data_IF_501631199327
#
_entry.id   IF_501631199327
#
_cell.length_a   1.000
_cell.length_b   1.000
_cell.length_c   1.000
_cell.angle_alpha   90.00
_cell.angle_beta   90.00
_cell.angle_gamma   90.00
#
_symmetry.space_group_name_H-M   'P 1'
#
loop_
_entity.id
_entity.type
_entity.pdbx_description
1 polymer ?
#
# COMPACT_ATOMS: atom_id res chain seq x y z
N UNK A 1 -10.36 6.63 37.29
CA UNK A 1 -9.89 5.88 36.61
C UNK A 1 -9.50 6.93 35.16
N UNK A 2 -7.75 7.11 35.26
CA UNK A 2 -7.37 8.03 34.32
C UNK A 2 -7.59 7.44 33.10
N UNK A 3 -7.93 8.13 31.87
CA UNK A 3 -7.52 7.52 30.50
C UNK A 3 -6.15 7.90 30.28
N UNK A 4 -5.62 7.14 30.09
CA UNK A 4 -3.46 7.29 30.17
C UNK A 4 -3.73 7.56 28.49
N UNK A 5 -3.81 9.00 28.10
CA UNK A 5 -3.57 9.33 26.66
C UNK A 5 -2.28 9.00 26.56
N UNK A 6 -2.14 7.91 25.79
CA UNK A 6 -0.28 7.66 25.72
C UNK A 6 -0.19 7.53 24.48
N UNK A 7 0.47 9.09 24.15
CA UNK A 7 1.22 9.04 22.94
C UNK A 7 2.10 8.16 22.78
N UNK A 8 2.47 7.87 21.26
CA UNK A 8 3.74 7.41 20.88
C UNK A 8 3.92 7.52 19.65
N UNK A 9 5.38 8.27 19.36
CA UNK A 9 6.27 8.97 18.44
C UNK A 9 7.09 8.17 17.76
N UNK A 10 7.40 8.52 15.94
CA UNK A 10 7.79 7.68 15.38
C UNK A 10 8.04 8.56 14.45
N UNK A 11 10.01 8.69 14.44
CA UNK A 11 10.78 9.43 13.52
C UNK A 11 11.61 8.25 13.01
N UNK A 12 11.31 8.28 11.34
CA UNK A 12 11.64 7.07 10.42
C UNK A 12 12.67 8.07 9.21
N UNK A 13 13.27 7.37 9.19
CA UNK A 13 14.37 7.92 7.66
C UNK A 13 13.78 6.75 6.92
N UNK A 14 14.42 7.22 5.66
CA UNK A 14 14.37 6.89 4.10
C UNK A 14 14.40 5.12 4.13
N UNK A 15 15.16 4.92 4.79
CA UNK A 15 15.28 3.36 4.62
C UNK A 15 13.98 2.41 5.52
N UNK A 16 13.82 2.86 6.63
CA UNK A 16 12.67 2.48 7.45
C UNK A 16 11.45 2.47 6.88
N UNK A 17 10.98 3.16 5.95
CA UNK A 17 9.99 3.32 5.66
C UNK A 17 9.94 2.89 4.20
N UNK A 18 11.11 2.55 3.29
CA UNK A 18 11.60 0.95 2.53
C UNK A 18 10.96 0.40 2.54
N UNK A 19 11.59 0.07 3.74
CA UNK A 19 11.31 -0.94 4.62
C UNK A 19 10.15 -1.82 5.01
N UNK A 20 9.08 -0.64 5.30
CA UNK A 20 7.97 -0.76 5.74
C UNK A 20 7.23 -0.83 4.82
N UNK A 21 7.41 -0.24 3.70
CA UNK A 21 6.60 -0.28 2.42
C UNK A 21 6.83 -1.72 1.71
N UNK A 22 8.40 -1.87 1.41
CA UNK A 22 8.62 -3.62 0.84
C UNK A 22 7.49 -4.60 1.98
N UNK A 23 7.50 -4.47 3.49
CA UNK A 23 7.23 -5.32 3.74
C UNK A 23 5.50 -5.65 3.70
N UNK A 24 4.82 -4.41 3.27
CA UNK A 24 3.37 -4.44 3.04
C UNK A 24 3.25 -5.04 1.69
N UNK A 25 4.14 -4.40 0.66
CA UNK A 25 4.08 -4.95 -0.84
C UNK A 25 4.11 -5.84 -1.02
N UNK A 26 5.14 -6.69 -0.75
CA UNK A 26 5.39 -8.56 -0.43
C UNK A 26 4.05 -9.23 0.25
N UNK A 27 2.97 -8.58 1.03
CA UNK A 27 2.06 -9.33 1.11
C UNK A 27 1.15 -9.66 0.49
N UNK A 28 0.46 -7.50 -0.17
CA UNK A 28 -0.08 -7.81 -1.32
C UNK A 28 -0.11 -8.81 -2.36
N UNK A 29 1.29 -9.14 -2.65
CA UNK A 29 1.76 -9.77 -4.09
C UNK A 29 1.45 -11.20 -3.70
N UNK A 30 1.12 -11.56 -2.21
CA UNK A 30 1.78 -13.03 -2.03
C UNK A 30 3.08 -13.60 -2.27
N UNK A 31 3.82 -12.73 -2.55
CA UNK A 31 5.73 -13.55 -2.48
C UNK A 31 5.40 -14.25 -1.37
N UNK A 32 6.48 -15.61 -1.31
CA UNK A 32 6.52 -16.10 -0.07
C UNK A 32 8.19 -15.60 0.13
N UNK A 33 8.14 -16.49 1.43
CA UNK A 33 9.82 -15.98 1.74
C UNK A 33 10.57 -16.41 0.79
N UNK A 34 11.48 -15.79 0.58
CA UNK A 34 12.61 -15.65 -0.20
C UNK A 34 12.68 -14.88 -1.62
N UNK A 35 12.15 -13.66 -1.64
CA UNK A 35 11.66 -13.19 -2.32
C UNK A 35 12.96 -12.12 -2.85
N UNK A 36 13.09 -11.53 -4.39
CA UNK A 36 13.98 -10.82 -4.15
C UNK A 36 13.50 -9.38 -4.54
N UNK A 37 13.44 -7.65 -4.13
CA UNK A 37 13.04 -6.70 -4.29
C UNK A 37 14.20 -5.38 -4.37
N UNK A 38 13.75 -4.61 -5.65
CA UNK A 38 13.89 -3.39 -5.27
C UNK A 38 12.94 -2.32 -5.80
N UNK A 39 13.48 -1.13 -4.96
CA UNK A 39 12.61 -0.52 -4.20
C UNK A 39 13.34 1.10 -4.09
N UNK A 40 12.88 1.97 -4.51
CA UNK A 40 13.21 3.48 -4.32
C UNK A 40 12.45 3.92 -4.40
N UNK A 41 12.74 5.76 -3.87
CA UNK A 41 11.58 6.95 -4.01
C UNK A 41 12.14 8.14 -5.32
N UNK A 42 10.99 8.21 -6.06
CA UNK A 42 11.24 8.94 -7.32
C UNK A 42 10.54 10.38 -7.14
N UNK A 43 11.09 11.03 -8.02
CA UNK A 43 10.04 12.75 -7.47
C UNK A 43 11.03 13.46 -6.79
N UNK A 44 10.17 14.17 -6.71
CA UNK A 44 10.27 15.81 -5.86
C UNK A 44 9.35 15.78 -4.67
N UNK A 45 10.17 16.48 -3.58
CA UNK A 45 8.58 16.67 -2.43
C UNK A 45 7.42 17.12 -2.36
N UNK A 46 7.15 17.00 -3.90
CA UNK A 46 5.73 17.56 -4.24
C UNK A 46 4.79 16.33 -4.69
N UNK A 47 5.75 15.42 -5.72
CA UNK A 47 5.41 14.59 -6.53
C UNK A 47 6.50 13.05 -6.16
N UNK A 48 6.32 12.61 -5.08
CA UNK A 48 7.20 11.94 -4.02
C UNK A 48 6.56 9.92 -4.18
N UNK A 49 6.92 9.85 -4.95
CA UNK A 49 6.52 7.98 -5.16
C UNK A 49 7.61 6.69 -5.07
N UNK A 50 7.12 5.48 -4.69
CA UNK A 50 8.55 4.47 -4.18
C UNK A 50 7.68 3.64 -6.01
N UNK A 51 8.48 3.64 -6.48
CA UNK A 51 8.33 2.39 -7.81
C UNK A 51 9.41 1.58 -6.94
N UNK A 52 8.86 -0.11 -7.02
CA UNK A 52 9.22 -1.10 -6.42
C UNK A 52 8.69 -2.58 -7.38
N UNK A 53 9.95 -3.38 -7.67
CA UNK A 53 10.15 -4.43 -8.19
C UNK A 53 9.87 -5.54 -7.26
N UNK A 54 9.43 -7.23 -7.84
CA UNK A 54 9.40 -7.89 -6.70
C UNK A 54 9.39 -9.33 -7.54
N UNK A 55 10.45 -10.11 -7.73
CA UNK A 55 11.00 -11.69 -8.10
C UNK A 55 10.82 -12.83 -7.05
N UNK A 56 10.29 -13.41 -7.56
CA UNK A 56 10.22 -14.68 -6.98
C UNK A 56 11.38 -15.58 -7.25
N UNK A 57 12.68 -15.62 -8.29
CA UNK A 57 13.76 -15.83 -8.06
C UNK A 57 15.06 -15.18 -7.96
N UNK A 58 15.94 -15.40 -7.46
CA UNK A 58 17.15 -14.06 -7.43
C UNK A 58 17.79 -14.01 -8.55
N UNK A 59 16.62 -12.93 -9.06
CA UNK A 59 17.39 -12.22 -10.93
C UNK A 59 18.41 -10.57 -10.24
N UNK A 60 18.81 -10.32 -10.70
CA UNK A 60 19.90 -9.30 -11.20
C UNK A 60 18.96 -8.13 -11.09
N UNK A 61 17.95 -7.94 -10.41
CA UNK A 61 16.81 -7.08 -9.96
C UNK A 61 17.86 -5.57 -9.95
N UNK A 62 19.05 -5.67 -9.75
CA UNK A 62 19.97 -4.25 -9.51
C UNK A 62 20.03 -3.70 -11.02
N UNK A 63 20.06 -4.16 -12.04
CA UNK A 63 19.67 -3.90 -13.28
C UNK A 63 18.58 -3.01 -13.99
N UNK A 64 17.57 -3.26 -13.33
CA UNK A 64 16.10 -2.49 -13.58
C UNK A 64 16.55 -1.41 -13.36
N UNK A 65 15.78 -0.75 -14.43
CA UNK A 65 15.74 1.00 -14.41
C UNK A 65 14.61 1.45 -13.81
N UNK A 66 14.66 1.91 -12.30
CA UNK A 66 12.91 2.32 -12.00
C UNK A 66 12.14 3.65 -12.21
N UNK A 67 13.32 4.41 -13.23
CA UNK A 67 12.81 5.68 -13.63
C UNK A 67 12.16 5.10 -15.35
N UNK A 68 12.38 4.13 -15.99
CA UNK A 68 11.77 3.40 -16.88
C UNK A 68 10.17 3.08 -16.66
N UNK A 69 10.16 2.12 -15.50
CA UNK A 69 9.40 1.47 -15.12
C UNK A 69 8.34 2.61 -14.62
N UNK A 70 8.65 3.81 -13.99
CA UNK A 70 8.01 4.92 -13.68
C UNK A 70 7.10 5.48 -14.65
N UNK A 71 8.01 5.60 -15.55
CA UNK A 71 7.44 6.22 -17.20
C UNK A 71 6.03 5.32 -17.47
N UNK A 72 6.49 3.92 -17.46
CA UNK A 72 5.34 2.66 -18.48
C UNK A 72 4.50 2.63 -17.62
N UNK A 73 4.28 2.72 -16.18
CA UNK A 73 3.04 2.11 -15.54
C UNK A 73 2.41 3.06 -14.90
N UNK A 74 1.36 3.06 -14.76
CA UNK A 74 0.35 4.08 -13.63
C UNK A 74 -0.02 3.43 -12.44
N UNK A 75 0.02 4.51 -11.91
CA UNK A 75 -0.16 4.81 -10.18
C UNK A 75 -1.19 3.48 -9.86
N UNK A 76 -0.75 2.39 -9.44
CA UNK A 76 -1.50 0.89 -9.06
C UNK A 76 -1.91 0.83 -7.58
N UNK A 77 -1.54 1.79 -6.61
CA UNK A 77 -1.66 1.86 -5.31
C UNK A 77 -2.92 1.99 -4.95
N UNK A 78 -3.65 1.19 -3.67
CA UNK A 78 -5.11 1.35 -2.80
C UNK A 78 -5.54 2.86 -3.24
N UNK A 79 -4.69 3.65 -2.79
CA UNK A 79 -5.46 5.15 -3.03
C UNK A 79 -5.69 5.59 -4.32
N UNK A 80 -4.57 5.02 -5.14
CA UNK A 80 -4.47 5.92 -6.38
C UNK A 80 -5.82 5.30 -7.41
N UNK A 81 -5.92 4.09 -7.46
CA UNK A 81 -6.88 3.59 -8.03
C UNK A 81 -8.19 3.33 -7.94
N UNK A 82 -8.63 3.98 -6.43
CA UNK A 82 -9.58 4.19 -5.61
C UNK A 82 -10.55 5.12 -6.72
N UNK A 83 -12.01 4.35 -7.37
CA UNK A 83 -12.85 4.91 -8.14
C UNK A 83 -13.05 6.50 -8.14
N UNK A 84 -13.02 7.22 -6.86
CA UNK A 84 -13.42 8.24 -6.38
C UNK A 84 -12.94 9.01 -5.26
N UNK A 85 -12.27 8.14 -4.68
CA UNK A 85 -11.47 8.60 -3.17
C UNK A 85 -10.56 9.73 -3.15
N UNK A 86 -10.26 10.17 -4.15
CA UNK A 86 -8.87 11.27 -4.76
C UNK A 86 -8.84 12.54 -3.77
N UNK A 87 -10.10 13.18 -2.56
CA UNK A 87 -10.51 14.12 -1.64
C UNK A 87 -11.06 13.68 -0.43
N UNK A 88 -10.88 12.53 0.16
CA UNK A 88 -10.96 12.14 1.72
C UNK A 88 -10.46 13.75 2.35
N UNK A 89 -10.37 14.15 2.13
CA UNK A 89 -9.77 15.62 3.31
C UNK A 89 -11.67 17.14 2.79
N UNK A 90 -11.77 16.34 1.75
CA UNK A 90 -13.23 17.57 1.32
C UNK A 90 -14.36 16.97 1.15
N UNK A 91 -14.56 15.61 1.19
CA UNK A 91 -16.04 14.81 1.55
C UNK A 91 -16.93 15.09 2.43
N UNK A 92 -18.19 15.70 1.86
CA UNK A 92 -19.30 15.87 3.02
C UNK A 92 -19.27 14.54 3.75
N UNK A 93 -20.49 14.64 4.94
CA UNK A 93 -20.11 13.28 6.08
C UNK A 93 -20.89 12.14 5.61
N UNK A 94 -22.29 12.58 4.38
CA UNK A 94 -22.92 11.95 3.89
C UNK A 94 -22.14 10.70 2.52
N UNK A 95 -20.75 11.26 2.00
CA UNK A 95 -20.39 10.77 1.17
C UNK A 95 -19.01 9.80 1.91
N UNK A 96 -18.71 10.19 3.24
CA UNK A 96 -18.04 9.53 4.27
C UNK A 96 -18.44 8.34 4.31
N UNK A 97 -20.23 8.38 4.81
CA UNK A 97 -20.83 7.61 5.31
C UNK A 97 -21.35 6.49 4.03
N UNK A 98 -21.15 6.69 2.59
CA UNK A 98 -21.27 6.10 1.89
C UNK A 98 -20.32 5.00 1.20
N UNK A 99 -18.99 5.48 1.68
CA UNK A 99 -17.75 4.98 1.22
C UNK A 99 -17.14 3.97 2.51
N UNK A 100 -17.57 4.33 4.21
CA UNK A 100 -17.58 3.69 5.09
C UNK A 100 -18.54 2.28 4.96
N UNK A 101 -20.04 2.43 4.26
CA UNK A 101 -20.88 1.20 4.30
C UNK A 101 -20.36 0.47 2.71
N UNK A 102 -19.82 0.88 1.92
CA UNK A 102 -19.33 0.01 0.64
C UNK A 102 -17.84 -0.88 1.22
N UNK A 103 -16.67 0.36 1.84
CA UNK A 103 -15.98 -0.71 3.04
C UNK A 103 -16.26 -1.89 3.65
N UNK A 104 -17.27 -1.43 4.73
CA UNK A 104 -17.46 -2.60 5.60
C UNK A 104 -18.66 -3.66 4.63
N UNK A 105 -19.43 -3.45 3.49
CA UNK A 105 -19.92 -4.56 2.94
C UNK A 105 -18.65 -5.78 1.87
N UNK A 106 -17.37 -4.57 1.25
CA UNK A 106 -16.33 -5.07 1.04
C UNK A 106 -15.69 -6.45 1.86
N UNK A 107 -15.31 -6.27 3.36
CA UNK A 107 -14.71 -7.06 4.20
C UNK A 107 -15.74 -7.63 4.71
N UNK A 108 -17.10 -7.32 4.62
CA UNK A 108 -18.27 -8.91 4.96
C UNK A 108 -18.03 -9.82 3.79
N UNK A 109 -17.98 -9.30 2.90
CA UNK A 109 -17.92 -10.11 1.65
C UNK A 109 -16.75 -11.48 1.38
N UNK A 110 -15.57 -10.41 2.14
CA UNK A 110 -14.01 -11.16 2.34
C UNK A 110 -14.19 -12.20 2.96
N UNK A 111 -14.65 -12.03 4.55
CA UNK A 111 -14.78 -13.07 5.74
C UNK A 111 -16.00 -14.18 5.27
N UNK A 112 -17.03 -13.66 4.36
CA UNK A 112 -17.68 -15.09 3.50
C UNK A 112 -17.44 -16.00 2.98
N UNK A 113 -16.43 -15.22 1.82
CA UNK A 113 -15.36 -15.87 1.44
C UNK A 113 -14.75 -16.53 1.86
N UNK A 114 -14.05 -16.22 2.42
CA UNK A 114 -13.13 -17.18 3.87
C UNK A 114 -13.47 -18.22 4.52
N UNK A 115 -14.99 -17.86 4.47
CA UNK A 115 -15.65 -18.79 5.89
C UNK A 115 -15.87 -19.96 4.77
N UNK A 116 -16.12 -19.95 3.25
CA UNK A 116 -16.68 -20.75 2.40
C UNK A 116 -15.74 -21.67 1.82
N UNK A 117 -14.78 -21.12 1.45
CA UNK A 117 -13.06 -22.17 1.33
C UNK A 117 -12.40 -22.59 2.82
N UNK A 118 -13.50 -22.63 3.62
CA UNK A 118 -12.63 -23.44 4.93
C UNK A 118 -13.30 -24.64 5.19
N UNK A 119 -14.65 -25.65 3.93
CA UNK A 119 -15.29 -26.11 4.49
C UNK A 119 -15.07 -27.02 3.19
#
# INVERSE_FOLDING_TARGET
MALNNRHVYFKLNSDDILSIVKDRLAKDVKFKDGHSAVLNFLGDEKNLRIVAVFSDVDDDLEQIDLNEIDKEIDFNGDLSTMSDAGNIRNLTDEEREKIIKKLSRRNYIQKLNNFFQKK
#
